data_IF_671150714977
#
_entry.id   IF_671150714977
#
_cell.length_a   1.000
_cell.length_b   1.000
_cell.length_c   1.000
_cell.angle_alpha   90.00
_cell.angle_beta   90.00
_cell.angle_gamma   90.00
#
_symmetry.space_group_name_H-M   'P 1'
#
loop_
_entity.id
_entity.type
_entity.pdbx_description
1 polymer ?
#
# COMPACT_ATOMS: atom_id res chain seq x y z
N UNK A 1 14.91 4.10 -17.15
CA UNK A 1 14.41 2.68 -16.58
C UNK A 1 13.27 2.04 -16.69
N UNK A 2 12.99 0.76 -17.06
CA UNK A 2 11.65 0.59 -17.12
C UNK A 2 11.00 0.98 -15.47
N UNK A 3 9.48 1.40 -16.07
CA UNK A 3 8.46 1.35 -14.77
C UNK A 3 8.59 -0.12 -14.23
N UNK A 4 8.66 -0.85 -14.80
CA UNK A 4 8.53 -2.76 -14.16
C UNK A 4 9.62 -2.94 -13.95
N UNK A 5 10.24 -3.67 -13.06
CA UNK A 5 11.17 -4.86 -12.93
C UNK A 5 10.42 -6.07 -13.01
N UNK A 6 11.28 -6.81 -14.02
CA UNK A 6 11.01 -8.19 -13.93
C UNK A 6 10.83 -9.00 -12.54
N UNK A 7 9.85 -9.63 -11.92
CA UNK A 7 9.91 -10.23 -10.37
C UNK A 7 9.19 -11.78 -10.45
N UNK A 8 9.78 -12.85 -10.06
CA UNK A 8 9.32 -14.22 -10.21
C UNK A 8 8.86 -14.14 -8.74
N UNK A 9 8.52 -13.04 -8.16
CA UNK A 9 7.54 -13.31 -6.51
C UNK A 9 6.63 -12.25 -6.53
N UNK A 10 5.45 -12.36 -5.59
CA UNK A 10 4.85 -11.06 -5.66
C UNK A 10 5.47 -9.83 -5.93
N UNK A 11 4.70 -9.09 -5.94
CA UNK A 11 5.08 -7.15 -5.99
C UNK A 11 4.28 -6.63 -5.14
N UNK A 12 5.39 -5.93 -4.22
CA UNK A 12 4.61 -5.30 -2.98
C UNK A 12 5.36 -4.29 -2.78
N UNK A 13 3.67 -3.28 -2.29
CA UNK A 13 4.08 -1.27 -2.66
C UNK A 13 3.89 -1.17 -0.98
N UNK A 14 4.90 -0.56 -0.60
CA UNK A 14 4.10 -0.04 0.84
C UNK A 14 3.49 1.51 1.00
N UNK A 15 2.46 1.09 1.29
CA UNK A 15 1.31 2.22 1.81
C UNK A 15 1.66 3.39 2.46
N UNK A 16 2.29 4.62 2.28
CA UNK A 16 2.58 5.40 3.35
C UNK A 16 1.21 6.45 4.08
N UNK A 17 0.32 5.95 3.86
CA UNK A 17 -1.26 6.63 4.53
C UNK A 17 -1.18 7.25 5.63
N UNK A 18 -0.54 6.04 7.12
CA UNK A 18 -0.14 5.96 8.37
C UNK A 18 0.85 6.82 8.71
N UNK A 19 2.13 7.32 7.89
CA UNK A 19 3.38 7.53 8.05
C UNK A 19 3.36 9.25 7.84
N UNK A 20 3.54 9.83 8.98
CA UNK A 20 3.49 11.67 9.00
C UNK A 20 3.73 11.85 10.48
N UNK A 21 4.21 12.86 10.79
CA UNK A 21 4.14 13.52 11.87
C UNK A 21 3.12 14.18 12.94
N UNK A 22 2.04 13.98 12.31
CA UNK A 22 0.96 14.21 13.11
C UNK A 22 -0.32 13.30 13.11
N UNK A 23 -0.16 12.68 14.48
CA UNK A 23 -1.39 11.31 14.86
C UNK A 23 -2.87 12.11 14.91
N UNK A 24 -3.17 13.31 15.12
CA UNK A 24 -4.44 14.06 14.77
C UNK A 24 -5.33 13.77 13.48
N UNK A 25 -4.01 14.31 12.76
CA UNK A 25 -4.09 13.61 11.04
C UNK A 25 -4.44 12.41 10.48
N UNK A 26 -4.27 11.15 11.50
CA UNK A 26 -4.38 9.77 11.40
C UNK A 26 -3.18 9.28 11.08
N UNK A 27 -1.97 9.62 11.41
CA UNK A 27 -0.46 9.53 11.65
C UNK A 27 -0.71 7.97 12.31
N UNK A 28 0.44 6.95 12.51
CA UNK A 28 0.70 5.82 13.24
C UNK A 28 1.93 5.64 13.46
N UNK A 29 2.59 5.92 12.61
CA UNK A 29 4.46 6.25 12.45
C UNK A 29 4.99 7.18 12.33
N UNK A 30 4.92 7.74 13.28
CA UNK A 30 5.60 9.41 13.86
C UNK A 30 7.18 9.76 13.64
N UNK A 31 7.65 8.77 14.01
CA UNK A 31 9.46 9.06 14.12
C UNK A 31 10.11 8.93 12.94
N UNK A 32 10.78 9.72 12.40
CA UNK A 32 11.38 9.37 11.54
C UNK A 32 12.33 7.97 11.39
N UNK A 33 12.91 8.18 12.62
CA UNK A 33 14.05 6.85 12.87
C UNK A 33 12.90 5.08 12.12
N UNK A 34 11.88 5.78 13.12
CA UNK A 34 10.71 4.20 12.91
C UNK A 34 10.34 4.16 11.15
N UNK A 35 10.02 5.17 10.83
CA UNK A 35 9.97 5.15 9.11
C UNK A 35 11.48 5.01 8.42
N UNK A 36 12.43 5.53 8.40
CA UNK A 36 13.62 4.64 8.00
C UNK A 36 13.89 3.14 7.93
N UNK A 37 13.52 2.82 9.36
CA UNK A 37 13.55 1.75 9.58
C UNK A 37 12.80 0.61 8.44
N UNK A 38 11.18 1.51 8.33
CA UNK A 38 10.74 0.48 7.88
C UNK A 38 11.27 0.70 6.05
N UNK A 39 11.63 1.51 5.92
CA UNK A 39 12.23 1.77 4.17
C UNK A 39 13.08 0.50 4.12
N UNK A 40 13.94 0.48 4.91
CA UNK A 40 15.38 -0.22 5.35
C UNK A 40 14.56 -1.77 5.14
N UNK A 41 13.61 -1.92 6.17
CA UNK A 41 13.06 -3.05 6.11
C UNK A 41 12.26 -3.94 5.12
N UNK A 42 11.91 -2.84 3.95
CA UNK A 42 11.15 -3.13 2.67
C UNK A 42 12.53 -3.62 1.65
N UNK A 43 13.45 -2.42 1.56
CA UNK A 43 14.59 -2.62 0.34
C UNK A 43 15.45 -3.92 0.81
N UNK A 44 15.43 -4.59 2.22
CA UNK A 44 15.96 -5.64 2.42
C UNK A 44 15.46 -6.61 2.22
N UNK A 45 14.15 -6.57 1.88
CA UNK A 45 13.18 -7.81 1.45
C UNK A 45 13.13 -7.33 0.05
N UNK A 46 14.00 -6.82 -0.48
CA UNK A 46 13.62 -6.92 -2.33
C UNK A 46 12.99 -6.10 -3.01
N UNK A 47 12.03 -5.26 -1.86
CA UNK A 47 10.93 -3.89 -2.58
C UNK A 47 11.44 -2.88 -2.53
N UNK A 48 10.94 -2.06 -3.55
CA UNK A 48 11.39 -1.17 -4.28
C UNK A 48 10.14 0.22 -4.43
N UNK A 49 9.05 0.04 -3.66
CA UNK A 49 7.91 0.70 -4.32
C UNK A 49 7.18 1.20 -3.28
N UNK A 50 6.94 2.69 -3.41
CA UNK A 50 6.36 3.48 -2.08
C UNK A 50 4.88 3.92 -2.77
N UNK A 51 4.22 4.03 -2.23
CA UNK A 51 2.48 4.55 -2.36
C UNK A 51 2.16 5.97 -1.20
N UNK A 52 1.83 7.04 -1.86
CA UNK A 52 1.18 7.96 -1.35
C UNK A 52 0.20 8.90 -1.46
N UNK A 53 -0.61 10.14 -1.23
CA UNK A 53 -0.61 10.79 -1.73
C UNK A 53 -1.21 12.23 -1.15
N UNK A 54 -1.37 13.17 -1.62
CA UNK A 54 -1.30 14.57 -1.49
C UNK A 54 -2.52 14.98 -0.06
N UNK A 55 -2.85 14.02 -0.06
CA UNK A 55 -4.10 14.38 1.26
C UNK A 55 -3.54 13.41 2.75
N UNK A 56 -2.72 12.82 2.70
CA UNK A 56 -2.48 12.21 3.86
C UNK A 56 -1.84 12.88 4.67
N UNK A 57 -2.23 12.74 5.87
CA UNK A 57 -1.70 13.10 7.02
C UNK A 57 -1.74 14.00 6.73
N UNK A 58 -2.77 15.04 6.48
CA UNK A 58 -2.91 16.50 6.72
C UNK A 58 -1.97 16.93 5.02
N UNK A 59 -1.73 16.49 4.46
CA UNK A 59 -1.03 16.62 3.37
C UNK A 59 1.04 16.72 3.73
N UNK A 60 0.95 16.48 5.33
CA UNK A 60 2.69 16.29 5.74
C UNK A 60 3.32 15.43 5.05
N UNK A 61 2.46 14.23 4.86
CA UNK A 61 3.20 13.17 4.44
C UNK A 61 4.30 12.86 3.22
N UNK A 62 4.56 13.34 2.22
CA UNK A 62 5.30 13.74 1.39
C UNK A 62 6.82 14.51 1.41
N UNK A 63 6.22 15.42 2.67
CA UNK A 63 7.41 15.79 3.30
C UNK A 63 8.22 15.12 4.04
N UNK A 64 7.63 14.28 4.98
CA UNK A 64 8.13 13.52 5.78
C UNK A 64 8.84 12.26 5.33
N UNK A 65 8.38 11.88 3.72
CA UNK A 65 8.92 10.52 3.08
C UNK A 65 10.45 11.13 2.70
N UNK A 66 10.12 12.67 2.45
CA UNK A 66 11.56 13.04 1.80
C UNK A 66 12.71 13.13 2.62
N UNK A 67 12.09 13.69 4.31
CA UNK A 67 12.73 13.57 5.37
C UNK A 67 13.70 12.35 5.81
N UNK A 68 12.64 11.20 5.42
CA UNK A 68 13.31 9.56 5.84
C UNK A 68 13.91 9.22 4.49
N UNK A 69 14.49 10.31 3.71
CA UNK A 69 15.85 9.63 2.43
C UNK A 69 15.27 8.21 1.71
N UNK A 70 13.97 8.51 1.18
CA UNK A 70 13.06 7.66 0.47
C UNK A 70 14.29 7.87 -0.88
N UNK A 71 14.90 8.35 -1.80
CA UNK A 71 15.58 8.77 -2.93
C UNK A 71 16.65 7.68 -2.81
N UNK A 72 17.59 7.83 -1.69
CA UNK A 72 18.82 7.63 -1.24
C UNK A 72 18.88 6.11 -1.28
N UNK A 73 17.48 5.24 -1.18
CA UNK A 73 17.11 3.83 -1.57
C UNK A 73 16.55 3.60 -2.36
N UNK A 74 17.05 4.28 -3.39
CA UNK A 74 16.47 3.65 -5.19
C UNK A 74 15.19 3.48 -5.01
N UNK A 75 14.30 4.01 -3.74
CA UNK A 75 12.58 3.44 -4.09
C UNK A 75 12.19 4.42 -5.07
N UNK A 76 11.01 3.63 -5.71
CA UNK A 76 10.40 4.00 -7.13
C UNK A 76 8.58 4.70 -5.77
N UNK A 77 8.51 6.08 -5.85
CA UNK A 77 7.30 6.21 -5.72
C UNK A 77 6.00 7.09 -6.90
N UNK A 78 4.91 6.56 -6.06
CA UNK A 78 3.70 7.10 -6.54
C UNK A 78 3.14 7.60 -5.71
N UNK A 79 2.51 8.91 -6.39
CA UNK A 79 1.21 9.99 -5.51
C UNK A 79 -0.48 10.12 -6.43
N UNK A 80 -0.50 10.83 -5.53
CA UNK A 80 -2.07 11.16 -5.92
C UNK A 80 -2.79 12.68 -5.27
N UNK A 81 -3.54 12.94 -6.24
CA UNK A 81 -4.47 13.72 -6.16
C UNK A 81 -5.65 13.81 -5.99
N UNK A 82 -6.60 14.13 -4.84
CA UNK A 82 -7.79 13.59 -4.55
C UNK A 82 -8.86 14.84 -4.68
N UNK A 83 -9.62 14.75 -5.61
CA UNK A 83 -10.83 16.09 -6.02
C UNK A 83 -12.12 16.06 -4.84
N UNK A 84 -11.76 17.32 -3.86
CA UNK A 84 -12.63 17.38 -2.93
C UNK A 84 -13.29 18.85 -3.29
N UNK A 85 -13.36 19.56 -4.48
CA UNK A 85 -14.13 19.83 -5.26
C UNK A 85 -14.68 19.73 -6.84
N UNK A 86 -15.48 20.48 -7.38
CA UNK A 86 -15.98 19.99 -8.76
C UNK A 86 -14.60 20.96 -9.58
N UNK A 87 -14.18 20.49 -10.57
CA UNK A 87 -13.00 21.37 -11.30
C UNK A 87 -11.57 20.96 -10.43
N UNK A 88 -11.31 20.34 -9.66
CA UNK A 88 -10.23 19.74 -8.87
C UNK A 88 -9.06 18.99 -10.05
N UNK A 89 -9.61 18.39 -10.91
CA UNK A 89 -9.09 17.96 -11.92
C UNK A 89 -8.92 18.70 -13.47
N UNK A 90 -9.32 19.79 -13.31
CA UNK A 90 -8.89 20.76 -14.59
C UNK A 90 -7.37 20.31 -14.35
N UNK A 91 -6.78 20.18 -16.04
CA UNK A 91 -5.08 20.12 -15.81
C UNK A 91 -4.40 21.76 -15.28
N UNK A 92 -4.91 22.57 -14.98
CA UNK A 92 -4.12 23.31 -14.46
C UNK A 92 -3.94 23.08 -12.89
N UNK A 93 -4.88 22.52 -12.19
CA UNK A 93 -4.84 22.02 -10.82
C UNK A 93 -4.65 20.99 -10.95
N UNK A 94 -4.03 19.84 -11.63
CA UNK A 94 -3.43 18.57 -11.52
C UNK A 94 -2.00 19.32 -11.11
N UNK A 95 -1.86 19.84 -12.50
CA UNK A 95 -0.54 20.16 -12.45
C UNK A 95 0.31 21.17 -11.46
N UNK A 96 -0.96 21.82 -10.61
CA UNK A 96 -0.24 22.63 -9.46
C UNK A 96 0.05 21.68 -8.29
N UNK A 97 -0.90 20.69 -8.41
CA UNK A 97 -0.92 19.42 -7.48
C UNK A 97 0.43 18.36 -7.39
N UNK A 98 0.43 18.46 -8.80
CA UNK A 98 1.77 17.64 -9.08
C UNK A 98 3.25 18.22 -8.78
N UNK A 99 3.08 19.59 -9.08
CA UNK A 99 4.66 20.66 -8.76
C UNK A 99 4.76 21.18 -7.38
N UNK A 100 3.80 20.53 -6.35
CA UNK A 100 3.61 20.84 -4.85
C UNK A 100 4.18 19.30 -4.16
N UNK A 101 3.32 18.11 -4.79
CA UNK A 101 4.02 16.84 -4.46
C UNK A 101 5.80 16.87 -4.68
N UNK A 102 5.97 17.10 -6.22
CA UNK A 102 7.77 17.07 -6.37
C UNK A 102 8.62 17.77 -5.60
N UNK A 103 7.66 19.14 -4.98
CA UNK A 103 8.98 19.75 -4.64
C UNK A 103 8.60 19.54 -2.99
N UNK A 104 7.77 18.62 -1.95
CA UNK A 104 7.69 18.51 -0.79
C UNK A 104 8.24 16.93 -0.82
N UNK A 105 8.05 15.96 -1.89
CA UNK A 105 9.41 15.01 -1.86
C UNK A 105 10.24 15.26 -2.19
N UNK A 106 10.92 16.87 -2.65
CA UNK A 106 12.32 16.92 -2.74
C UNK A 106 12.70 15.92 -4.15
N UNK A 107 12.02 16.09 -5.30
CA UNK A 107 12.25 15.14 -6.69
C UNK A 107 11.79 16.17 -7.93
N UNK A 108 12.00 16.02 -8.97
CA UNK A 108 11.85 16.17 -10.16
C UNK A 108 11.27 15.42 -11.04
N UNK A 109 10.89 14.21 -10.85
CA UNK A 109 10.13 13.18 -11.16
C UNK A 109 9.37 12.28 -10.00
N UNK A 110 8.21 11.71 -9.90
CA UNK A 110 7.34 10.77 -9.48
C UNK A 110 7.14 9.63 -10.63
N UNK A 111 7.14 8.30 -10.54
CA UNK A 111 7.22 6.76 -11.37
C UNK A 111 5.47 7.53 -11.51
N UNK A 112 4.14 7.26 -11.10
CA UNK A 112 3.30 7.55 -11.16
C UNK A 112 2.35 8.34 -10.63
N UNK A 113 1.51 9.09 -11.02
CA UNK A 113 0.89 10.17 -10.56
C UNK A 113 -0.36 9.87 -10.74
N UNK A 114 -1.56 9.82 -9.46
CA UNK A 114 -2.80 9.19 -9.99
C UNK A 114 -3.86 10.10 -9.48
N UNK A 115 -4.66 10.05 -10.58
CA UNK A 115 -6.39 10.83 -9.82
C UNK A 115 -6.52 9.65 -9.44
N UNK A 116 -6.68 10.30 -7.77
CA UNK A 116 -6.94 9.52 -6.82
C UNK A 116 -8.26 9.39 -6.49
N UNK A 117 -9.52 9.70 -7.46
CA UNK A 117 -10.67 9.23 -7.35
C UNK A 117 -11.23 9.18 -8.21
N UNK A 118 -12.37 8.75 -8.63
CA UNK A 118 -13.51 9.47 -9.78
C UNK A 118 -14.51 9.98 -8.74
N UNK A 119 -15.53 10.55 -9.60
CA UNK A 119 -16.06 11.59 -8.29
C UNK A 119 -17.61 10.50 -8.47
N UNK A 120 -17.65 9.66 -7.14
CA UNK A 120 -18.57 8.68 -7.13
C UNK A 120 -19.14 8.49 -5.60
N UNK A 121 -20.85 8.87 -5.85
CA UNK A 121 -21.61 9.15 -4.37
C UNK A 121 -21.99 8.08 -3.59
N UNK A 122 -21.69 7.04 -4.14
CA UNK A 122 -21.96 5.89 -3.63
C UNK A 122 -20.65 4.85 -2.40
N UNK A 123 -21.30 5.44 -1.10
CA UNK A 123 -20.50 4.26 0.30
C UNK A 123 -20.87 3.30 0.10
N UNK A 124 -22.14 2.67 -0.41
CA UNK A 124 -22.56 1.51 0.47
C UNK A 124 -22.26 -0.13 -0.44
N UNK A 125 -21.13 -0.26 -1.14
CA UNK A 125 -20.45 -0.84 -1.92
C UNK A 125 -19.54 -1.97 -0.89
N UNK A 126 -19.16 -1.70 0.27
CA UNK A 126 -17.98 -2.37 1.14
C UNK A 126 -18.22 -2.54 2.31
N UNK A 127 -19.08 -2.18 2.63
CA UNK A 127 -19.55 -3.23 4.02
C UNK A 127 -20.99 -3.82 3.76
N UNK A 128 -20.57 -5.48 3.61
CA UNK A 128 -21.93 -6.19 3.50
C UNK A 128 -21.54 -6.80 4.77
N UNK A 129 -23.06 -7.59 5.30
CA UNK A 129 -23.45 -8.71 6.03
C UNK A 129 -22.36 -9.78 6.17
N UNK A 130 -22.58 -10.09 4.86
CA UNK A 130 -21.14 -11.09 4.09
C UNK A 130 -20.22 -10.95 3.91
N UNK A 131 -19.83 -9.92 4.26
CA UNK A 131 -17.75 -9.75 4.35
C UNK A 131 -17.86 -10.17 6.00
N UNK A 132 -18.85 -10.05 6.81
CA UNK A 132 -18.66 -10.66 8.06
C UNK A 132 -19.12 -12.19 8.42
N UNK A 133 -19.88 -12.22 8.17
CA UNK A 133 -20.03 -14.14 7.68
C UNK A 133 -18.91 -14.78 7.52
N UNK A 134 -18.33 -14.29 6.46
CA UNK A 134 -16.96 -14.43 5.88
C UNK A 134 -16.22 -14.87 7.15
N UNK A 135 -15.73 -13.87 7.79
CA UNK A 135 -14.81 -13.92 9.13
C UNK A 135 -15.35 -15.24 9.75
N UNK A 136 -16.49 -15.49 10.16
CA UNK A 136 -17.20 -16.69 11.28
C UNK A 136 -16.74 -17.89 10.62
N UNK A 137 -16.52 -17.91 9.41
CA UNK A 137 -16.37 -19.32 8.55
C UNK A 137 -14.74 -19.72 8.05
N UNK A 138 -14.13 -18.69 8.23
CA UNK A 138 -12.78 -18.96 8.06
C UNK A 138 -12.37 -18.78 9.35
N UNK A 139 -12.42 -18.15 10.73
CA UNK A 139 -11.73 -18.47 11.89
C UNK A 139 -11.23 -19.65 12.05
N UNK A 140 -12.14 -20.85 12.43
CA UNK A 140 -11.81 -22.30 12.61
C UNK A 140 -11.37 -22.92 11.78
N UNK A 141 -10.92 -22.25 10.61
CA UNK A 141 -10.20 -23.19 9.78
C UNK A 141 -8.26 -22.30 9.66
N UNK A 142 -9.08 -21.52 9.97
CA UNK A 142 -7.08 -20.66 10.13
C UNK A 142 -6.74 -20.82 11.18
N UNK A 143 -7.31 -21.37 12.48
CA UNK A 143 -6.89 -21.91 13.70
C UNK A 143 -6.58 -22.86 13.85
N UNK A 144 -7.53 -24.23 13.07
CA UNK A 144 -6.93 -25.22 12.35
C UNK A 144 -5.56 -25.75 11.40
N UNK A 145 -5.08 -24.31 10.97
CA UNK A 145 -4.01 -24.02 10.14
C UNK A 145 -2.81 -23.51 10.61
N UNK A 146 -3.09 -23.06 12.49
CA UNK A 146 -2.11 -22.22 13.09
C UNK A 146 -1.62 -20.89 12.23
N UNK A 147 -2.96 -20.25 11.25
CA UNK A 147 -2.85 -19.03 10.56
C UNK A 147 -3.68 -18.13 11.05
N UNK A 148 -2.98 -17.11 11.12
CA UNK A 148 -3.60 -15.56 11.23
C UNK A 148 -4.70 -15.58 9.91
N UNK A 149 -5.58 -14.26 10.40
CA UNK A 149 -6.53 -13.95 9.28
C UNK A 149 -6.17 -12.87 8.50
N UNK A 150 -4.88 -12.15 8.86
CA UNK A 150 -4.05 -10.97 7.85
C UNK A 150 -3.32 -12.22 7.38
N UNK A 151 -2.90 -13.31 7.60
CA UNK A 151 -1.88 -13.93 7.26
C UNK A 151 -2.66 -14.65 5.64
N UNK A 152 -3.84 -14.93 5.95
CA UNK A 152 -4.23 -15.37 5.36
C UNK A 152 -4.60 -14.62 3.95
N UNK A 153 -5.28 -13.53 4.60
CA UNK A 153 -5.81 -12.36 3.45
C UNK A 153 -4.44 -12.04 2.52
N UNK A 154 -3.68 -11.78 3.11
CA UNK A 154 -2.26 -11.37 2.57
C UNK A 154 -1.65 -12.58 1.35
N UNK A 155 -2.09 -13.50 2.04
CA UNK A 155 -1.25 -14.93 0.96
C UNK A 155 -2.38 -15.13 -0.02
N UNK A 156 -4.04 -14.76 0.49
CA UNK A 156 -5.18 -15.46 -1.11
C UNK A 156 -4.65 -14.08 -2.57
N UNK A 157 -4.64 -12.78 -0.95
CA UNK A 157 -4.82 -11.83 -2.32
C UNK A 157 -3.51 -11.96 -3.67
N UNK A 158 -2.10 -12.52 -2.74
CA UNK A 158 -1.22 -12.70 -3.31
C UNK A 158 -0.98 -13.82 -4.81
N UNK A 159 -1.89 -15.19 -3.91
CA UNK A 159 -1.81 -15.83 -4.92
C UNK A 159 -2.87 -16.87 -5.44
N UNK A 160 -4.24 -16.17 -5.00
CA UNK A 160 -5.37 -16.64 -5.59
C UNK A 160 -6.47 -15.90 -5.88
N UNK A 161 -6.01 -15.10 -5.66
CA UNK A 161 -6.76 -13.54 -6.51
C UNK A 161 -6.76 -13.49 -8.11
N UNK A 162 -7.63 -12.99 -8.96
CA UNK A 162 -7.56 -12.37 -9.67
C UNK A 162 -6.27 -11.41 -10.00
N UNK A 163 -5.95 -10.78 -9.27
CA UNK A 163 -4.45 -10.48 -9.49
C UNK A 163 -2.98 -11.07 -10.07
N UNK A 164 -3.17 -10.90 -11.96
CA UNK A 164 -1.92 -11.28 -12.49
C UNK A 164 -0.28 -10.41 -12.09
N UNK A 165 -0.18 -11.01 -11.06
CA UNK A 165 1.29 -11.06 -10.45
C UNK A 165 2.44 -12.05 -10.83
N UNK A 166 2.38 -13.24 -11.28
CA UNK A 166 3.18 -14.24 -11.85
C UNK A 166 3.42 -14.28 -13.15
N UNK A 167 4.18 -14.75 -13.49
CA UNK A 167 4.27 -15.06 -15.02
C UNK A 167 4.06 -14.29 -15.79
N UNK A 168 4.91 -13.54 -15.55
CA UNK A 168 4.95 -12.13 -16.92
C UNK A 168 3.98 -11.40 -16.37
N UNK A 169 3.11 -11.16 -15.46
CA UNK A 169 1.86 -10.37 -14.89
C UNK A 169 2.94 -9.33 -14.14
N UNK A 170 2.03 -8.51 -13.84
CA UNK A 170 2.43 -6.81 -13.48
C UNK A 170 1.80 -6.41 -11.98
N UNK A 171 1.00 -6.87 -11.72
CA UNK A 171 -0.09 -6.46 -10.43
C UNK A 171 0.75 -6.58 -9.67
N UNK A 172 0.60 -5.52 -8.29
CA UNK A 172 0.66 -5.38 -6.97
C UNK A 172 -0.10 -5.43 -5.92
N UNK A 173 0.77 -5.14 -4.66
CA UNK A 173 -0.29 -5.04 -3.62
C UNK A 173 0.31 -4.38 -3.15
N UNK A 174 -0.81 -2.85 -2.35
CA UNK A 174 -0.43 -2.33 -1.69
C UNK A 174 -0.58 -2.40 0.05
N UNK A 175 0.27 -2.77 0.87
CA UNK A 175 0.22 -2.80 1.86
C UNK A 175 0.46 -1.83 2.83
N UNK A 176 -0.99 -1.94 3.81
CA UNK A 176 -1.09 -0.44 5.00
C UNK A 176 -0.27 -1.30 5.92
N UNK A 177 0.52 -0.43 6.83
CA UNK A 177 1.07 -0.86 7.88
C UNK A 177 0.86 0.38 9.03
N UNK A 178 1.10 0.27 10.77
CA UNK A 178 0.87 0.99 11.79
C UNK A 178 2.19 1.15 12.72
N UNK A 179 2.86 -0.19 12.10
CA UNK A 179 4.23 -0.41 12.91
C UNK A 179 5.09 -0.81 12.09
N UNK A 180 6.36 -1.35 12.44
CA UNK A 180 7.60 -1.69 11.79
C UNK A 180 7.37 -3.02 12.27
N UNK A 181 6.58 -4.00 13.24
CA UNK A 181 6.71 -5.20 13.50
C UNK A 181 5.70 -5.93 12.50
N UNK A 182 4.59 -5.12 12.31
CA UNK A 182 3.46 -5.35 11.30
C UNK A 182 3.65 -5.28 9.99
N UNK A 183 5.09 -4.54 9.45
CA UNK A 183 5.73 -4.30 8.47
C UNK A 183 6.36 -5.59 8.08
N UNK A 184 7.39 -6.65 8.99
CA UNK A 184 7.88 -7.17 9.31
C UNK A 184 7.22 -8.90 8.87
N UNK A 185 6.13 -8.52 10.11
CA UNK A 185 5.06 -9.91 9.96
C UNK A 185 4.73 -9.92 8.31
N UNK A 186 3.99 -9.14 7.79
CA UNK A 186 3.51 -8.96 6.69
C UNK A 186 4.26 -9.45 5.56
N UNK A 187 5.13 -9.05 5.30
CA UNK A 187 6.21 -9.54 4.19
C UNK A 187 6.84 -10.76 4.63
N UNK A 188 6.83 -11.25 5.74
CA UNK A 188 7.17 -12.59 6.26
C UNK A 188 6.21 -13.71 5.74
N UNK A 189 5.42 -13.16 5.70
CA UNK A 189 3.60 -13.91 6.05
C UNK A 189 3.23 -14.19 4.28
N UNK A 190 3.83 -12.98 3.11
CA UNK A 190 3.55 -13.15 1.96
C UNK A 190 4.65 -13.72 1.27
N UNK A 191 5.91 -13.94 2.07
CA UNK A 191 7.04 -14.90 1.64
C UNK A 191 6.61 -16.14 1.05
N UNK A 192 6.20 -16.68 2.76
CA UNK A 192 5.61 -18.10 2.52
C UNK A 192 4.81 -18.91 1.85
N UNK A 193 4.61 -18.04 0.27
CA UNK A 193 3.50 -18.80 -0.72
C UNK A 193 2.21 -19.14 -0.64
N UNK A 194 1.75 -19.82 -1.66
CA UNK A 194 -0.12 -20.09 -1.49
C UNK A 194 -0.43 -20.45 -0.38
N UNK A 195 -1.41 -20.57 0.10
CA UNK A 195 -2.48 -20.99 0.96
C UNK A 195 -2.74 -22.03 0.64
N UNK A 196 -2.92 -23.51 1.87
CA UNK A 196 -3.45 -24.57 1.88
C UNK A 196 -4.39 -24.74 1.22
N UNK A 197 -4.90 -25.92 0.62
CA UNK A 197 -6.03 -25.91 -0.17
C UNK A 197 -7.70 -25.58 0.48
N UNK A 198 -7.41 -26.44 1.67
CA UNK A 198 -8.61 -26.12 2.59
C UNK A 198 -8.88 -24.77 2.60
N UNK A 199 -7.94 -24.39 3.19
CA UNK A 199 -8.32 -22.56 3.29
C UNK A 199 -8.86 -22.03 2.24
N UNK A 200 -8.20 -22.06 0.82
CA UNK A 200 -8.88 -21.97 -0.24
C UNK A 200 -10.02 -22.09 -0.11
N UNK A 201 -10.28 -23.11 -0.40
CA UNK A 201 -11.97 -24.05 -0.98
C UNK A 201 -12.55 -22.92 -0.16
N UNK A 202 -12.45 -22.80 1.56
CA UNK A 202 -13.01 -22.03 2.33
C UNK A 202 -13.50 -20.42 1.72
N UNK A 203 -12.97 -20.03 1.01
CA UNK A 203 -12.82 -18.54 0.90
C UNK A 203 -13.65 -18.34 -0.78
N UNK A 204 -14.41 -19.68 -1.54
CA UNK A 204 -14.49 -19.93 -2.65
C UNK A 204 -16.24 -20.13 -2.69
#
# INVERSE_FOLDING_TARGET
>A
MPLVVPHSGPRVILGLMTFGPDEKEGARITSLDEFKKCLDCLTANNFYEIDTARIYVGGQQEAFTAQAGWRDRGLKIATKWYPRNAGDHKPEVIRQNLEKSLKELQTDCVDIFYLHAADRSVPSRYFKDATFDALRIIEPVAQKHNLTLIEIALRWVCYHSALNIKDGGNDGIIVGVSSLKQLEGNLADIKRGPLPEEVVATLE
#
